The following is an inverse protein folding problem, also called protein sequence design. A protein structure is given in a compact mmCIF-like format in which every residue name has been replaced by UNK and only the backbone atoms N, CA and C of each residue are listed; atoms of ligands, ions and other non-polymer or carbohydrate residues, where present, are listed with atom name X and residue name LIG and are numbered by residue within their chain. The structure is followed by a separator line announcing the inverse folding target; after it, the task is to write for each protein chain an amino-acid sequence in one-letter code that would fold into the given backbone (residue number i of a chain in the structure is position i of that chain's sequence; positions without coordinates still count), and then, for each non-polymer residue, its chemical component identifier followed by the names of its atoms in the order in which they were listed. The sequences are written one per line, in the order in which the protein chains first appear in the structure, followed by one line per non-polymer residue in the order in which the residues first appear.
data_IF_034033317613
#
_entry.id   IF_034033317613
#
_cell.length_a   1.000
_cell.length_b   1.000
_cell.length_c   1.000
_cell.angle_alpha   90.00
_cell.angle_beta   90.00
_cell.angle_gamma   90.00
#
_symmetry.space_group_name_H-M   'P 1'
#
loop_
_entity.id
_entity.type
_entity.pdbx_description
1 polymer ?
#
# COMPACT_ATOMS: atom_id res chain seq x y z
N UNK A 1 -40.44 16.04 -18.82
CA UNK A 1 -39.13 16.45 -18.47
C UNK A 1 -38.19 15.30 -18.36
N UNK A 2 -37.20 14.98 -18.93
CA UNK A 2 -36.19 13.51 -18.65
C UNK A 2 -35.28 14.94 -17.76
N UNK A 3 -35.07 13.84 -16.25
CA UNK A 3 -33.82 14.50 -15.77
C UNK A 3 -32.53 13.55 -16.59
N UNK A 4 -31.80 15.03 -16.33
CA UNK A 4 -30.53 14.31 -17.06
C UNK A 4 -29.31 14.39 -15.63
N UNK A 5 -29.52 12.58 -15.49
CA UNK A 5 -28.32 12.37 -14.67
C UNK A 5 -27.08 13.13 -14.87
N UNK A 6 -26.73 13.80 -14.25
CA UNK A 6 -25.55 14.62 -13.95
C UNK A 6 -24.60 13.83 -13.27
N UNK A 7 -23.41 13.43 -14.42
CA UNK A 7 -22.57 12.42 -13.86
C UNK A 7 -21.51 13.36 -13.31
N UNK A 8 -20.93 13.82 -12.40
CA UNK A 8 -20.33 14.73 -11.38
C UNK A 8 -18.61 13.86 -12.21
N UNK A 9 -18.28 14.54 -13.16
CA UNK A 9 -16.76 14.29 -13.45
C UNK A 9 -15.59 14.71 -12.72
N UNK A 10 -15.43 14.99 -11.94
CA UNK A 10 -14.61 15.72 -11.01
C UNK A 10 -13.95 15.55 -9.48
N UNK A 11 -14.77 14.73 -8.93
CA UNK A 11 -14.54 14.06 -7.36
C UNK A 11 -13.37 13.14 -7.55
N UNK A 12 -12.37 13.36 -7.49
CA UNK A 12 -11.03 12.63 -7.24
C UNK A 12 -11.61 11.80 -5.79
N UNK A 13 -12.51 10.45 -5.69
CA UNK A 13 -12.53 9.54 -4.97
C UNK A 13 -11.42 9.18 -4.17
N UNK A 14 -10.97 10.08 -2.99
CA UNK A 14 -10.42 9.66 -1.80
C UNK A 14 -10.31 8.39 -1.55
N UNK A 15 -9.42 7.47 -1.56
CA UNK A 15 -9.46 5.95 -0.95
C UNK A 15 -8.64 6.02 0.61
N UNK A 16 -9.72 6.03 1.56
CA UNK A 16 -9.31 5.97 3.18
C UNK A 16 -8.95 4.07 3.60
N UNK A 17 -7.43 3.89 3.17
CA UNK A 17 -6.78 2.65 4.11
C UNK A 17 -6.97 2.85 5.63
N UNK A 18 -7.50 2.26 6.27
CA UNK A 18 -7.48 2.12 7.45
C UNK A 18 -6.78 1.11 8.39
N UNK A 19 -5.65 0.93 8.36
CA UNK A 19 -5.16 0.13 9.35
C UNK A 19 -5.30 -0.68 10.45
N UNK A 20 -6.90 -0.04 11.10
CA UNK A 20 -7.15 -0.45 12.52
C UNK A 20 -8.23 -1.59 11.80
N UNK A 21 -8.46 -1.76 10.54
CA UNK A 21 -9.67 -2.11 10.16
C UNK A 21 -10.29 -3.89 10.76
N UNK A 22 -8.92 -4.46 10.86
CA UNK A 22 -8.93 -5.79 11.43
C UNK A 22 -9.63 -5.66 13.09
N UNK A 23 -9.15 -4.78 13.67
CA UNK A 23 -9.72 -4.44 15.23
C UNK A 23 -11.23 -3.96 15.37
N UNK A 24 -11.51 -3.13 14.18
CA UNK A 24 -12.95 -2.60 14.02
C UNK A 24 -13.77 -3.66 13.20
N UNK A 25 -13.67 -4.76 13.16
CA UNK A 25 -14.68 -5.40 12.18
C UNK A 25 -14.89 -4.90 11.25
N UNK A 26 -14.39 -4.02 10.57
CA UNK A 26 -14.74 -3.49 9.27
C UNK A 26 -14.34 -4.27 7.86
N UNK A 27 -13.32 -5.23 7.75
CA UNK A 27 -12.80 -6.24 7.18
C UNK A 27 -14.41 -6.93 6.26
N UNK A 28 -14.64 -6.28 5.03
CA UNK A 28 -15.23 -6.85 4.27
C UNK A 28 -13.93 -8.10 3.14
N UNK A 29 -14.25 -9.29 3.14
CA UNK A 29 -12.96 -9.78 2.84
C UNK A 29 -12.49 -9.97 1.19
N UNK A 30 -13.20 -9.14 0.27
CA UNK A 30 -12.75 -9.00 -1.03
C UNK A 30 -12.45 -7.26 -1.09
N UNK A 31 -13.56 -6.38 -0.58
CA UNK A 31 -13.36 -5.00 -0.76
C UNK A 31 -12.87 -4.44 -0.43
N UNK A 32 -12.17 -4.29 0.74
CA UNK A 32 -11.30 -4.13 1.77
C UNK A 32 -9.46 -4.11 1.08
N UNK A 33 -9.35 -5.34 0.84
CA UNK A 33 -8.05 -6.18 0.70
C UNK A 33 -7.89 -5.94 -0.69
N UNK A 34 -8.50 -5.48 -1.74
CA UNK A 34 -8.51 -4.97 -3.09
C UNK A 34 -8.33 -3.21 -2.79
N UNK A 35 -8.92 -2.65 -2.46
CA UNK A 35 -8.87 -1.39 -2.17
C UNK A 35 -7.01 -1.10 -1.68
N UNK A 36 -6.78 -1.90 -0.47
CA UNK A 36 -5.60 -1.98 0.33
C UNK A 36 -4.41 -2.04 -0.91
N UNK A 37 -5.01 -3.27 -1.76
CA UNK A 37 -3.56 -3.25 -2.84
C UNK A 37 -3.50 -2.28 -3.88
N UNK A 38 -4.69 -2.14 -3.81
CA UNK A 38 -4.21 -0.95 -5.49
C UNK A 38 -3.92 0.34 -4.39
N UNK A 39 -4.11 0.84 -2.97
CA UNK A 39 -3.48 1.84 -2.51
C UNK A 39 -2.27 1.69 -2.92
N UNK A 40 -1.64 0.62 -2.02
CA UNK A 40 -0.02 0.25 -2.28
C UNK A 40 0.60 0.47 -3.06
N UNK A 41 -0.19 -0.27 -4.42
CA UNK A 41 0.08 0.47 -5.86
C UNK A 41 0.78 1.44 -6.37
N UNK A 42 -0.44 2.70 -6.02
CA UNK A 42 -0.39 3.91 -6.21
C UNK A 42 0.51 4.66 -5.88
N UNK A 43 0.77 4.20 -4.10
CA UNK A 43 1.83 4.96 -3.41
C UNK A 43 3.22 4.30 -4.12
N UNK A 44 3.39 3.36 -4.63
CA UNK A 44 4.56 2.41 -4.95
C UNK A 44 5.08 3.61 -6.30
N UNK A 45 3.98 3.36 -7.62
CA UNK A 45 4.33 3.82 -8.52
C UNK A 45 4.49 5.20 -8.47
N UNK A 46 4.03 6.14 -7.64
CA UNK A 46 4.70 7.66 -7.29
C UNK A 46 5.81 7.66 -6.83
N UNK A 47 5.90 6.45 -5.75
CA UNK A 47 7.64 6.69 -5.83
C UNK A 47 8.68 6.20 -6.67
N UNK A 48 8.31 5.56 -7.81
CA UNK A 48 8.81 5.43 -9.13
C UNK A 48 8.69 6.37 -9.89
N UNK A 49 8.07 7.97 -9.88
CA UNK A 49 8.08 8.55 -10.73
C UNK A 49 6.74 8.48 -11.76
N UNK A 50 5.40 7.50 -11.37
CA UNK A 50 4.41 8.31 -11.70
C UNK A 50 3.52 9.43 -11.35
N UNK A 51 4.10 10.55 -11.92
CA UNK A 51 3.78 11.61 -11.80
C UNK A 51 2.35 12.32 -11.53
N UNK A 52 1.09 11.49 -11.12
CA UNK A 52 0.35 11.59 -10.94
C UNK A 52 -0.35 12.17 -9.34
N UNK A 53 -1.51 12.63 -8.81
CA UNK A 53 -2.30 12.66 -7.66
C UNK A 53 -1.74 11.40 -6.99
N UNK A 54 -2.02 11.38 -5.99
CA UNK A 54 -2.20 10.13 -4.97
C UNK A 54 -3.16 10.31 -4.36
N UNK A 55 -4.15 10.05 -4.20
CA UNK A 55 -6.02 9.70 -3.67
C UNK A 55 -5.90 9.28 -2.71
N UNK A 56 -4.93 8.60 -1.57
CA UNK A 56 -4.50 7.62 -0.86
C UNK A 56 -4.84 8.27 0.32
N UNK A 57 -5.60 8.12 1.25
CA UNK A 57 -5.12 8.93 3.00
C UNK A 57 -5.26 7.40 3.38
N UNK A 58 -4.31 7.50 4.21
CA UNK A 58 -4.12 6.03 5.48
C UNK A 58 -4.24 6.75 6.80
N UNK A 59 -4.75 6.16 7.51
CA UNK A 59 -5.16 6.00 9.20
C UNK A 59 -5.06 5.16 9.84
N UNK A 60 -4.66 5.31 11.18
CA UNK A 60 -4.56 3.85 12.23
C UNK A 60 -3.80 4.70 12.97
N UNK A 61 -3.12 3.71 14.38
CA UNK A 61 -2.53 4.37 15.29
C UNK A 61 -1.04 4.87 15.00
N UNK A 62 -0.18 5.41 15.55
CA UNK A 62 0.83 6.01 14.70
C UNK A 62 2.22 4.48 14.39
N UNK A 63 1.91 3.29 15.18
CA UNK A 63 2.75 2.19 15.62
C UNK A 63 2.52 1.87 14.20
N UNK A 64 1.35 1.37 13.44
CA UNK A 64 0.77 1.06 12.44
C UNK A 64 1.31 1.83 10.81
N UNK A 65 0.78 3.25 11.38
CA UNK A 65 1.43 4.20 10.38
C UNK A 65 3.02 4.27 10.18
N UNK A 66 3.37 3.62 11.09
CA UNK A 66 4.85 3.93 11.19
C UNK A 66 5.47 2.75 9.78
N UNK A 67 4.57 0.97 10.95
CA UNK A 67 5.09 0.11 9.94
C UNK A 67 4.61 0.26 8.92
N UNK A 68 3.49 0.66 8.05
CA UNK A 68 3.33 0.58 7.01
C UNK A 68 4.38 1.53 5.78
N UNK A 69 4.48 2.35 6.39
CA UNK A 69 5.60 3.53 6.05
C UNK A 69 6.74 3.10 5.58
N UNK A 70 7.37 2.19 6.54
CA UNK A 70 8.85 0.99 6.70
C UNK A 70 8.55 -0.16 5.82
N UNK A 71 7.37 -0.97 5.35
CA UNK A 71 7.20 -1.71 4.76
C UNK A 71 6.90 -1.14 3.28
N UNK A 72 6.23 0.13 3.13
CA UNK A 72 6.66 0.91 1.54
C UNK A 72 7.85 0.94 1.29
N UNK A 73 8.78 1.58 2.27
CA UNK A 73 10.30 1.86 1.82
C UNK A 73 10.97 0.53 1.75
N UNK A 74 10.89 -0.29 1.89
CA UNK A 74 11.51 -1.82 1.77
C UNK A 74 11.27 -2.15 0.47
N UNK A 75 9.29 -2.35 0.34
CA UNK A 75 9.21 -2.56 -1.09
C UNK A 75 9.66 -1.49 -1.86
N UNK A 76 9.55 -0.79 -2.02
CA UNK A 76 11.21 0.49 -2.97
C UNK A 76 11.88 -0.01 -2.98
N UNK A 77 13.02 0.04 -2.09
CA UNK A 77 13.95 -0.38 -1.81
C UNK A 77 14.67 -2.02 -1.94
N UNK A 78 13.92 -3.09 -2.69
CA UNK A 78 13.61 -4.15 -2.87
C UNK A 78 13.64 -4.02 -4.33
N UNK A 79 12.63 -3.71 -5.54
CA UNK A 79 12.64 -3.10 -6.14
C UNK A 79 13.56 -1.95 -6.91
N UNK A 80 13.95 -1.35 -6.49
CA UNK A 80 15.27 -0.65 -6.93
C UNK A 80 16.66 -1.72 -6.80
N UNK A 81 16.95 -2.59 -5.68
CA UNK A 81 17.77 -3.11 -5.94
C UNK A 81 17.61 -4.86 -7.17
N UNK A 82 16.32 -4.91 -6.95
CA UNK A 82 16.46 -5.78 -8.34
C UNK A 82 16.40 -5.28 -9.36
N UNK A 83 15.86 -4.28 -10.05
CA UNK A 83 16.05 -2.97 -10.89
C UNK A 83 17.59 -3.11 -11.26
N UNK A 84 18.41 -2.80 -10.59
CA UNK A 84 20.15 -2.40 -10.73
C UNK A 84 20.80 -4.30 -10.65
N UNK A 85 20.63 -4.78 -10.01
CA UNK A 85 21.48 -6.07 -10.02
C UNK A 85 21.11 -7.21 -10.25
N UNK A 86 19.81 -7.21 -10.51
CA UNK A 86 18.54 -9.09 -10.99
C UNK A 86 18.00 -9.41 -9.40
N UNK A 87 17.88 -10.31 -10.09
CA UNK A 87 17.40 -11.62 -8.72
C UNK A 87 18.28 -12.22 -7.95
N UNK A 88 19.55 -12.43 -8.96
CA UNK A 88 20.25 -13.34 -8.21
C UNK A 88 21.66 -13.16 -7.48
N UNK A 89 21.44 -11.60 -7.16
CA UNK A 89 22.85 -10.61 -6.46
C UNK A 89 22.56 -10.47 -5.16
N UNK A 90 23.66 -10.61 -4.70
CA UNK A 90 23.54 -11.01 -2.72
C UNK A 90 22.85 -9.94 -2.16
N UNK A 91 22.71 -8.37 -2.88
CA UNK A 91 22.19 -7.31 -2.82
C UNK A 91 21.09 -7.18 -1.90
N UNK A 92 20.67 -7.53 -3.39
CA UNK A 92 18.52 -8.30 -3.89
C UNK A 92 18.36 -9.16 -2.84
N UNK A 93 18.89 -9.78 -2.30
CA UNK A 93 18.33 -10.99 -1.54
C UNK A 93 18.63 -10.27 -0.14
N UNK A 94 19.34 -9.69 0.83
CA UNK A 94 19.37 -8.56 1.63
C UNK A 94 18.40 -7.58 1.91
N UNK A 95 17.74 -6.61 0.53
CA UNK A 95 16.87 -6.34 0.37
C UNK A 95 15.70 -6.81 0.90
N UNK A 96 15.30 -8.39 0.25
CA UNK A 96 14.47 -8.82 0.46
C UNK A 96 13.94 -9.60 1.62
N UNK A 97 14.84 -9.69 2.39
CA UNK A 97 14.76 -10.07 3.94
C UNK A 97 14.75 -9.01 5.26
N UNK A 98 14.94 -8.02 4.07
CA UNK A 98 14.61 -6.43 5.32
C UNK A 98 13.06 -6.00 4.62
N UNK A 99 12.75 -5.98 4.27
CA UNK A 99 11.27 -5.89 3.50
C UNK A 99 10.40 -6.80 3.96
N UNK A 100 10.83 -8.65 4.41
CA UNK A 100 10.18 -9.42 4.73
C UNK A 100 9.88 -8.74 6.53
N UNK A 101 11.04 -8.68 6.94
CA UNK A 101 10.74 -8.06 8.60
C UNK A 101 9.98 -6.81 8.66
N UNK A 102 9.83 -5.75 7.49
CA UNK A 102 9.11 -4.74 7.63
C UNK A 102 7.72 -5.22 7.52
N UNK A 103 7.22 -5.90 6.72
CA UNK A 103 5.92 -6.60 6.42
C UNK A 103 5.56 -7.39 7.97
N UNK A 104 6.74 -8.49 8.07
CA UNK A 104 5.98 -9.32 9.37
C UNK A 104 5.85 -8.33 10.50
N UNK A 105 6.34 -7.47 10.72
CA UNK A 105 6.28 -6.49 11.87
C UNK A 105 4.42 -5.51 11.70
N UNK A 106 4.76 -5.24 10.09
CA UNK A 106 3.26 -4.44 9.82
C UNK A 106 2.07 -5.33 9.95
N UNK A 107 2.05 -6.49 9.58
CA UNK A 107 1.30 -7.54 9.69
C UNK A 107 1.22 -7.78 10.97
N UNK A 108 1.63 -7.76 11.87
CA UNK A 108 1.44 -8.14 13.43
C UNK A 108 0.91 -7.02 14.32
N UNK A 109 1.27 -5.68 13.92
CA UNK A 109 0.56 -4.60 14.21
C UNK A 109 -0.81 -4.35 13.84
N UNK A 110 -1.19 -4.67 12.81
CA UNK A 110 -2.29 -4.54 11.81
C UNK A 110 -3.21 -5.56 11.83
N UNK A 111 -2.67 -7.12 11.70
CA UNK A 111 -3.42 -8.26 11.22
C UNK A 111 -3.82 -8.04 9.75
N UNK A 112 -3.63 -7.22 9.34
CA UNK A 112 -3.66 -6.85 7.71
C UNK A 112 -2.53 -7.89 6.66
N UNK A 113 -2.79 -8.85 6.09
CA UNK A 113 -2.02 -8.73 5.02
C UNK A 113 -1.25 -8.18 4.14
N UNK A 114 -0.19 -8.23 3.72
CA UNK A 114 0.61 -7.49 2.92
C UNK A 114 0.49 -7.83 1.27
N UNK A 115 -0.19 -6.93 0.54
CA UNK A 115 -0.66 -7.08 -0.99
C UNK A 115 -0.47 -7.74 -2.14
N UNK A 116 1.52 -6.90 -1.40
CA UNK A 116 2.56 -7.64 -2.81
C UNK A 116 3.01 -8.20 -2.53
N UNK A 117 3.58 -9.26 -3.46
CA UNK A 117 5.05 -10.68 -2.94
C UNK A 117 5.69 -10.83 -3.87
#
# INVERSE_FOLDING_TARGET
MIEQNQINEDKINVVIIDLDAVNSGAINEGGFLRQFGWAVEKILGHMFGSGGAIPVKVRGNPSQVDAFAKALAGEKRYMDAWKRFGLDDPRTYSTKASLERSINQFQRLTGLDWPVR
#
